data_IF_846673455729
#
_entry.id   IF_846673455729
#
_cell.length_a   1.000
_cell.length_b   1.000
_cell.length_c   1.000
_cell.angle_alpha   90.00
_cell.angle_beta   90.00
_cell.angle_gamma   90.00
#
_symmetry.space_group_name_H-M   'P 1'
#
loop_
_entity.id
_entity.type
_entity.pdbx_description
1 polymer ?
#
# COMPACT_ATOMS: atom_id res chain seq x y z
N UNK A 1 2.74 64.96 18.26
CA UNK A 1 2.47 63.99 19.54
C UNK A 1 1.92 62.64 19.42
N UNK A 2 2.85 61.35 19.21
CA UNK A 2 3.15 60.56 19.66
C UNK A 2 1.91 59.92 20.63
N UNK A 3 1.62 58.91 20.51
CA UNK A 3 1.04 57.48 20.78
C UNK A 3 1.89 56.52 20.67
N UNK A 4 2.39 55.88 21.44
CA UNK A 4 3.23 54.79 21.91
C UNK A 4 2.32 53.01 21.76
N UNK A 5 2.77 52.33 20.72
CA UNK A 5 3.42 50.80 21.26
C UNK A 5 2.32 49.71 21.45
N UNK A 6 2.41 48.49 20.98
CA UNK A 6 2.40 47.20 20.96
C UNK A 6 1.43 46.58 20.06
N UNK A 7 1.76 45.60 19.49
CA UNK A 7 2.32 44.67 19.83
C UNK A 7 2.68 43.81 19.00
N UNK A 8 3.99 43.59 18.64
CA UNK A 8 4.68 42.62 17.46
C UNK A 8 4.16 41.22 17.19
N UNK A 9 4.06 41.21 15.52
CA UNK A 9 3.85 39.54 14.80
C UNK A 9 4.78 39.70 13.60
N UNK A 10 5.92 39.74 14.04
CA UNK A 10 6.80 39.68 12.78
C UNK A 10 7.07 38.19 11.93
N UNK A 11 6.07 38.76 10.45
CA UNK A 11 6.74 37.45 9.72
C UNK A 11 7.99 37.35 9.38
N UNK A 12 9.15 36.72 10.40
CA UNK A 12 10.12 35.80 10.67
C UNK A 12 10.01 34.40 10.74
N UNK A 13 9.83 33.96 9.34
CA UNK A 13 10.63 32.54 8.91
C UNK A 13 10.15 31.91 7.66
N UNK A 14 9.92 32.77 6.93
CA UNK A 14 9.73 32.21 5.55
C UNK A 14 11.40 32.36 4.66
N UNK A 15 11.82 31.26 5.49
CA UNK A 15 13.32 30.96 4.95
C UNK A 15 13.43 31.30 3.57
N UNK A 16 14.37 32.18 3.06
CA UNK A 16 15.19 32.85 1.85
C UNK A 16 15.35 32.00 0.74
N UNK A 17 14.79 31.96 -0.82
CA UNK A 17 14.55 30.81 -1.27
C UNK A 17 15.70 31.15 -2.25
N UNK A 18 16.61 31.39 -2.40
CA UNK A 18 17.81 31.84 -3.34
C UNK A 18 19.20 32.05 -2.57
N UNK A 19 19.37 31.17 -1.37
CA UNK A 19 20.73 30.64 -0.86
C UNK A 19 20.29 28.62 -1.25
N UNK A 20 19.11 28.30 -1.31
CA UNK A 20 19.01 26.80 -1.75
C UNK A 20 19.37 26.04 -2.63
N UNK A 21 19.86 26.04 -3.68
CA UNK A 21 20.58 25.65 -4.85
C UNK A 21 22.03 24.86 -4.64
N UNK A 22 22.66 25.94 -3.79
CA UNK A 22 24.45 25.50 -3.84
C UNK A 22 24.49 24.73 -2.56
N UNK A 23 23.47 24.63 -1.29
CA UNK A 23 23.42 23.79 0.18
C UNK A 23 22.98 22.74 -0.25
N UNK A 24 22.50 22.33 -1.09
CA UNK A 24 22.09 20.40 -0.76
C UNK A 24 22.82 19.42 -1.82
N UNK A 25 24.05 19.89 -2.44
CA UNK A 25 24.96 18.56 -2.41
C UNK A 25 25.65 18.85 -1.19
N UNK A 26 25.92 19.56 -0.23
CA UNK A 26 27.05 19.21 1.30
C UNK A 26 26.89 17.91 1.59
N UNK A 27 25.30 17.29 1.71
CA UNK A 27 24.86 16.40 2.62
C UNK A 27 24.67 15.69 1.54
N UNK A 28 25.34 14.26 2.39
CA UNK A 28 25.46 12.88 1.97
C UNK A 28 23.82 11.95 1.32
N UNK A 29 23.20 11.54 0.92
CA UNK A 29 22.31 10.92 0.67
C UNK A 29 21.56 10.13 2.43
N UNK A 30 22.69 9.67 3.22
CA UNK A 30 21.83 9.36 4.31
C UNK A 30 21.82 10.49 5.84
N UNK A 31 22.45 11.48 5.28
CA UNK A 31 22.58 12.83 6.18
C UNK A 31 21.10 13.71 5.86
N UNK A 32 20.55 13.62 4.57
CA UNK A 32 19.77 14.04 3.94
C UNK A 32 18.46 13.03 4.30
N UNK A 33 18.40 11.89 4.50
CA UNK A 33 17.51 11.13 5.13
C UNK A 33 17.39 11.07 6.27
N UNK A 34 18.50 11.38 7.04
CA UNK A 34 18.32 11.14 8.86
C UNK A 34 17.26 12.87 9.19
N UNK A 35 18.04 14.11 8.17
CA UNK A 35 16.88 14.96 8.71
C UNK A 35 15.83 14.99 8.04
N UNK A 36 15.29 14.32 7.05
CA UNK A 36 13.59 13.95 6.60
C UNK A 36 12.70 12.95 7.46
N UNK A 37 13.12 12.38 8.32
CA UNK A 37 12.28 12.00 8.88
C UNK A 37 12.01 12.50 10.78
N UNK A 38 10.53 12.46 11.00
CA UNK A 38 10.67 12.35 12.56
C UNK A 38 10.06 10.90 12.87
N UNK A 39 10.48 11.08 14.00
CA UNK A 39 10.49 9.72 15.17
C UNK A 39 9.37 10.02 15.77
N UNK A 40 7.97 9.11 15.41
CA UNK A 40 6.44 9.40 15.93
C UNK A 40 6.59 8.12 17.56
N UNK A 41 5.47 8.88 18.67
CA UNK A 41 5.16 7.62 19.51
C UNK A 41 4.49 6.71 19.03
N UNK A 42 3.81 6.60 17.76
CA UNK A 42 3.41 4.62 17.63
C UNK A 42 5.09 4.14 17.16
N UNK A 43 5.96 4.83 17.38
CA UNK A 43 7.16 3.92 16.86
C UNK A 43 7.42 3.94 15.31
N UNK A 44 6.32 4.80 14.38
CA UNK A 44 6.12 4.79 12.93
C UNK A 44 7.92 6.56 12.70
N UNK A 45 8.53 6.56 11.99
CA UNK A 45 9.00 6.81 11.51
C UNK A 45 8.70 8.24 9.85
N UNK A 46 8.21 9.07 10.37
CA UNK A 46 7.39 9.79 9.32
C UNK A 46 8.56 10.66 8.58
N UNK A 47 8.11 10.17 6.96
CA UNK A 47 8.99 11.16 6.26
C UNK A 47 8.24 12.39 5.82
N UNK A 48 9.23 13.86 5.84
CA UNK A 48 9.12 14.96 5.74
C UNK A 48 8.98 15.41 4.42
N UNK A 49 9.90 14.27 3.81
CA UNK A 49 10.14 14.50 2.33
C UNK A 49 9.17 14.74 1.32
N UNK A 50 9.05 14.94 -0.19
CA UNK A 50 8.97 14.71 -1.38
C UNK A 50 7.91 13.10 -1.16
N UNK A 51 6.73 13.09 -1.23
CA UNK A 51 5.87 11.88 -1.74
C UNK A 51 5.66 11.70 -2.96
N UNK A 52 5.92 10.39 -3.40
CA UNK A 52 5.11 10.05 -5.01
C UNK A 52 3.96 9.03 -4.57
N UNK A 53 3.22 8.88 -5.33
CA UNK A 53 2.08 8.44 -4.66
C UNK A 53 1.70 7.34 -3.56
N UNK A 54 1.80 8.58 -2.11
CA UNK A 54 2.02 8.41 -0.97
C UNK A 54 3.47 7.61 -0.20
N UNK A 55 4.41 7.42 -1.08
CA UNK A 55 5.57 7.18 -0.62
C UNK A 55 6.86 7.82 -0.48
N UNK A 56 7.29 7.95 0.48
CA UNK A 56 8.33 8.83 0.88
C UNK A 56 9.53 8.65 -0.53
N UNK A 57 9.87 9.74 -1.07
CA UNK A 57 10.98 9.99 -1.95
C UNK A 57 12.11 10.39 -1.80
N UNK A 58 13.40 10.65 -1.96
CA UNK A 58 14.34 10.58 -2.15
C UNK A 58 15.37 10.92 -3.36
N UNK A 59 16.28 11.97 -3.50
CA UNK A 59 17.47 11.48 -4.03
C UNK A 59 18.61 10.50 -3.85
N UNK A 60 19.49 10.09 -4.14
CA UNK A 60 20.03 9.35 -3.73
C UNK A 60 21.14 8.52 -4.72
N UNK A 61 22.25 8.28 -5.11
CA UNK A 61 23.12 7.00 -5.56
C UNK A 61 23.15 7.46 -7.41
N UNK A 62 22.67 8.83 -7.31
CA UNK A 62 22.49 9.24 -8.76
C UNK A 62 20.71 9.62 -9.25
N UNK A 63 20.30 8.60 -8.74
CA UNK A 63 18.65 8.64 -8.78
C UNK A 63 17.64 8.69 -7.59
N UNK A 64 16.50 8.94 -8.23
CA UNK A 64 15.35 9.37 -7.30
C UNK A 64 15.24 8.03 -7.07
N UNK A 65 15.14 7.21 -5.16
CA UNK A 65 14.90 6.44 -4.76
C UNK A 65 13.41 6.33 -3.65
N UNK A 66 12.94 5.65 -3.48
CA UNK A 66 11.86 5.07 -2.22
C UNK A 66 12.53 5.37 -0.80
N UNK A 67 12.14 6.09 0.05
CA UNK A 67 12.82 6.51 1.19
C UNK A 67 12.69 5.35 2.36
N UNK A 68 11.75 4.75 2.08
CA UNK A 68 11.17 3.54 3.03
C UNK A 68 12.50 2.42 2.58
N UNK A 69 12.39 1.63 1.21
CA UNK A 69 14.05 1.12 0.52
C UNK A 69 14.93 1.65 0.89
N UNK A 70 15.16 2.93 0.75
CA UNK A 70 16.42 3.72 1.19
C UNK A 70 16.96 3.44 2.58
N UNK A 71 16.23 3.52 3.72
CA UNK A 71 16.17 2.92 4.68
C UNK A 71 16.45 1.85 5.25
N UNK A 72 15.52 0.68 4.62
CA UNK A 72 16.13 -0.88 4.83
C UNK A 72 17.37 -0.92 4.40
N UNK A 73 17.43 -0.60 2.93
CA UNK A 73 19.14 -1.40 2.70
C UNK A 73 20.03 0.03 3.82
N UNK A 74 20.17 1.07 4.07
CA UNK A 74 20.88 1.84 5.66
C UNK A 74 21.30 1.28 6.26
N UNK A 75 20.28 0.32 7.41
CA UNK A 75 20.19 -0.08 8.33
C UNK A 75 19.72 -1.32 8.55
N UNK A 76 19.35 -2.42 7.60
CA UNK A 76 19.37 -3.92 7.61
C UNK A 76 20.44 -4.44 6.46
N UNK A 77 20.27 -3.96 5.28
CA UNK A 77 21.10 -4.55 3.87
C UNK A 77 20.04 -4.41 2.88
N UNK A 78 20.97 -4.83 1.72
CA UNK A 78 20.65 -5.10 0.36
C UNK A 78 19.06 -5.69 0.40
N UNK A 79 18.26 -5.01 -0.41
CA UNK A 79 16.73 -5.85 -0.46
C UNK A 79 16.96 -7.07 -1.85
N UNK A 80 16.94 -8.45 -1.18
CA UNK A 80 16.99 -9.42 -2.26
C UNK A 80 16.67 -9.17 -3.62
N UNK A 81 16.84 -9.38 -5.23
CA UNK A 81 16.03 -9.64 -6.12
C UNK A 81 14.77 -9.91 -5.74
N UNK A 82 14.05 -9.59 -6.48
CA UNK A 82 12.51 -10.08 -6.68
C UNK A 82 11.77 -9.82 -5.36
N UNK A 83 12.39 -9.45 -4.37
CA UNK A 83 11.19 -8.68 -3.22
C UNK A 83 11.15 -7.36 -3.61
N UNK A 84 9.84 -7.56 -2.53
CA UNK A 84 9.65 -5.46 -2.41
C UNK A 84 9.46 -5.53 -1.11
N UNK A 85 9.29 -4.10 -0.43
CA UNK A 85 9.04 -4.08 1.05
C UNK A 85 7.54 -3.98 1.07
N UNK A 86 7.18 -4.36 2.05
CA UNK A 86 6.09 -4.42 2.76
C UNK A 86 5.87 -3.15 3.92
N UNK A 87 5.10 -2.52 4.47
CA UNK A 87 5.03 -1.85 5.57
C UNK A 87 4.05 -2.82 5.99
N UNK A 88 4.80 -2.94 7.61
CA UNK A 88 3.60 -3.55 8.39
C UNK A 88 3.00 -2.75 8.99
N UNK A 89 3.47 -1.56 9.16
CA UNK A 89 1.96 -0.45 10.12
C UNK A 89 1.38 0.18 9.22
N UNK A 90 1.11 -0.01 7.60
CA UNK A 90 0.16 0.13 6.89
C UNK A 90 0.52 1.32 6.47
N UNK A 91 1.11 2.52 6.75
CA UNK A 91 1.69 4.05 6.83
C UNK A 91 2.87 3.78 5.78
N UNK A 92 2.63 4.43 4.49
CA UNK A 92 3.40 4.40 3.42
C UNK A 92 4.39 5.38 2.93
N UNK A 93 4.02 6.49 4.21
CA UNK A 93 5.22 7.60 4.57
C UNK A 93 6.59 7.08 5.37
N UNK A 94 6.07 5.75 6.17
CA UNK A 94 6.63 5.11 6.91
C UNK A 94 7.97 5.10 6.87
N UNK A 95 9.50 5.14 7.24
CA UNK A 95 10.47 4.78 7.23
C UNK A 95 11.12 4.38 7.95
N UNK A 96 11.03 3.78 8.76
CA UNK A 96 11.42 2.86 10.25
C UNK A 96 12.40 1.39 9.53
N UNK A 97 12.80 1.16 9.46
CA UNK A 97 13.27 -0.29 8.76
C UNK A 97 12.41 -1.43 9.98
N UNK A 98 12.45 -1.09 11.20
CA UNK A 98 11.88 -2.28 11.51
C UNK A 98 10.35 -2.20 11.44
N UNK A 99 9.93 -1.45 10.75
CA UNK A 99 8.26 -1.80 10.27
C UNK A 99 8.35 -2.07 8.76
N UNK A 100 9.77 -1.98 7.93
CA UNK A 100 9.67 -3.00 6.70
C UNK A 100 9.52 -4.19 6.74
N UNK A 101 9.15 -4.71 5.66
CA UNK A 101 9.32 -6.33 5.15
C UNK A 101 9.69 -6.39 4.30
N UNK A 102 10.90 -6.93 3.58
CA UNK A 102 11.03 -8.00 2.33
C UNK A 102 10.15 -9.05 1.98
N UNK A 103 9.30 -9.37 1.46
CA UNK A 103 8.34 -9.79 0.54
C UNK A 103 8.05 -10.30 -0.83
N UNK A 104 7.58 -10.89 -1.15
CA UNK A 104 7.26 -11.74 -2.58
C UNK A 104 6.03 -10.14 -3.65
N UNK A 105 6.20 -10.28 -4.78
CA UNK A 105 4.97 -9.14 -4.92
C UNK A 105 3.82 -9.59 -4.69
N UNK A 106 3.41 -10.65 -5.06
CA UNK A 106 2.10 -11.41 -4.66
C UNK A 106 1.97 -11.80 -3.45
N UNK A 107 2.82 -12.10 -2.06
CA UNK A 107 2.77 -11.52 -0.69
C UNK A 107 1.87 -10.38 -0.31
N UNK A 108 2.59 -9.35 -1.09
CA UNK A 108 2.29 -7.94 -0.80
C UNK A 108 1.05 -7.38 -0.84
N UNK A 109 0.36 -8.03 -2.72
CA UNK A 109 -0.93 -7.83 -3.11
C UNK A 109 -1.56 -8.55 -2.31
N UNK A 110 -1.62 -9.88 -1.86
CA UNK A 110 -2.58 -10.61 -0.73
C UNK A 110 -2.70 -10.20 0.70
N UNK A 111 -1.70 -9.14 0.99
CA UNK A 111 -2.14 -8.49 2.22
C UNK A 111 -2.65 -7.15 2.31
N UNK A 112 -2.81 -6.50 0.74
CA UNK A 112 -3.53 -5.13 0.94
C UNK A 112 -5.01 -5.31 1.07
N UNK A 113 -6.01 -4.07 0.57
CA UNK A 113 -7.50 -4.20 0.93
C UNK A 113 -7.65 -4.14 -1.14
N UNK A 114 -6.95 -4.51 -1.37
CA UNK A 114 -7.61 -4.56 -3.48
C UNK A 114 -8.87 -5.61 -2.97
N UNK A 115 -9.27 -5.39 -4.07
CA UNK A 115 -10.75 -6.47 -4.36
C UNK A 115 -10.38 -8.37 -4.53
N UNK A 116 -9.19 -8.37 -5.40
CA UNK A 116 -8.47 -9.61 -5.14
C UNK A 116 -8.10 -10.14 -4.00
N UNK A 117 -7.28 -9.38 -3.09
CA UNK A 117 -7.15 -9.60 -1.74
C UNK A 117 -8.43 -9.80 -0.58
N UNK A 118 -9.00 -9.64 -0.51
CA UNK A 118 -10.50 -9.26 -0.30
C UNK A 118 -10.87 -11.08 -0.64
N UNK A 119 -11.24 -11.04 -1.68
CA UNK A 119 -11.95 -12.34 -2.38
C UNK A 119 -10.76 -13.60 -2.33
N UNK A 120 -9.74 -13.42 -2.28
CA UNK A 120 -8.34 -14.03 -1.84
C UNK A 120 -8.80 -14.65 -0.31
N UNK A 121 -8.86 -13.70 0.80
CA UNK A 121 -9.04 -14.46 1.82
C UNK A 121 -10.22 -14.29 2.02
N UNK A 122 -11.42 -14.28 1.60
CA UNK A 122 -13.18 -14.66 1.83
C UNK A 122 -13.10 -16.65 1.97
N UNK A 123 -13.54 -16.90 2.97
CA UNK A 123 -13.43 -18.09 3.77
C UNK A 123 -15.03 -19.16 3.26
N UNK A 124 -16.08 -17.54 3.07
CA UNK A 124 -17.75 -18.42 2.80
C UNK A 124 -17.92 -17.61 1.40
N UNK A 125 -18.93 -18.14 1.07
CA UNK A 125 -19.64 -17.32 -0.21
C UNK A 125 -20.98 -16.85 -0.01
N UNK A 126 -21.10 -15.63 -0.72
CA UNK A 126 -22.03 -14.63 -0.13
C UNK A 126 -23.04 -15.26 0.40
N UNK A 127 -23.90 -16.36 0.48
CA UNK A 127 -24.84 -17.18 0.79
C UNK A 127 -24.09 -18.14 2.38
N UNK A 128 -23.11 -17.64 2.88
CA UNK A 128 -22.42 -18.61 4.07
C UNK A 128 -21.58 -19.78 3.39
N UNK A 129 -21.29 -20.37 2.59
CA UNK A 129 -21.28 -21.54 2.32
C UNK A 129 -19.85 -21.82 2.37
N UNK A 130 -19.27 -22.57 2.84
CA UNK A 130 -17.61 -22.83 3.48
C UNK A 130 -17.13 -23.44 1.89
N UNK A 131 -15.52 -22.20 1.60
CA UNK A 131 -14.57 -22.79 0.84
C UNK A 131 -13.82 -23.90 1.03
N UNK A 132 -14.16 -24.64 0.46
CA UNK A 132 -12.89 -26.02 0.44
C UNK A 132 -13.04 -26.74 -0.24
N UNK A 133 -11.85 -28.08 -0.10
CA UNK A 133 -11.69 -28.63 -1.48
C UNK A 133 -13.18 -29.34 -2.08
N UNK A 134 -14.22 -29.67 -1.15
CA UNK A 134 -15.30 -30.42 -1.81
C UNK A 134 -16.00 -29.64 -1.97
N UNK A 135 -16.59 -28.06 -1.69
CA UNK A 135 -17.17 -27.08 -1.69
C UNK A 135 -16.42 -25.67 -3.05
N UNK A 136 -15.78 -25.94 -3.36
CA UNK A 136 -15.00 -25.07 -3.97
C UNK A 136 -14.88 -25.67 -5.64
N UNK A 137 -14.97 -25.05 -6.67
CA UNK A 137 -14.47 -25.06 -7.59
C UNK A 137 -14.04 -24.10 -9.19
N UNK A 138 -13.45 -24.16 -9.57
CA UNK A 138 -12.25 -23.07 -10.68
C UNK A 138 -13.10 -23.29 -11.73
N UNK A 139 -13.57 -21.77 -12.46
CA UNK A 139 -14.03 -22.25 -13.64
C UNK A 139 -13.68 -20.88 -13.96
N UNK A 140 -13.15 -20.97 -15.66
CA UNK A 140 -12.93 -19.80 -16.60
C UNK A 140 -14.46 -18.83 -17.24
N UNK A 141 -13.90 -17.52 -16.67
CA UNK A 141 -14.99 -16.58 -17.37
C UNK A 141 -15.13 -16.50 -18.69
N UNK A 142 -16.26 -16.64 -19.76
CA UNK A 142 -16.26 -16.29 -20.96
C UNK A 142 -16.29 -15.19 -21.58
N UNK A 143 -15.92 -14.00 -20.76
CA UNK A 143 -16.43 -12.44 -20.86
C UNK A 143 -14.83 -12.11 -20.91
N UNK A 144 -14.16 -12.44 -19.62
CA UNK A 144 -12.86 -12.34 -20.03
C UNK A 144 -11.74 -12.91 -19.76
N UNK A 145 -11.69 -14.57 -19.68
CA UNK A 145 -11.11 -15.27 -19.92
C UNK A 145 -10.38 -15.74 -18.33
N UNK A 146 -10.58 -14.99 -17.39
CA UNK A 146 -9.96 -15.25 -16.18
C UNK A 146 -10.84 -16.24 -15.76
N UNK A 147 -9.99 -16.96 -14.60
CA UNK A 147 -10.07 -18.25 -13.50
C UNK A 147 -11.27 -17.78 -12.48
N UNK A 148 -12.13 -17.59 -12.07
CA UNK A 148 -12.78 -17.11 -11.16
C UNK A 148 -12.91 -18.77 -10.22
N UNK A 149 -13.29 -18.72 -8.93
CA UNK A 149 -13.68 -19.71 -8.47
C UNK A 149 -15.30 -19.38 -7.73
N UNK A 150 -16.10 -20.88 -7.91
CA UNK A 150 -17.33 -21.10 -7.38
C UNK A 150 -17.63 -21.72 -6.25
N UNK A 151 -18.75 -21.31 -5.91
CA UNK A 151 -19.75 -22.72 -4.43
C UNK A 151 -20.09 -23.86 -5.15
N UNK A 152 -19.82 -24.99 -5.12
CA UNK A 152 -20.59 -26.27 -5.34
C UNK A 152 -22.40 -26.14 -5.19
N UNK A 153 -22.27 -25.64 -3.38
CA UNK A 153 -23.84 -25.73 -2.90
C UNK A 153 -24.66 -25.15 -3.72
N UNK A 154 -24.38 -23.32 -4.27
CA UNK A 154 -24.96 -22.72 -4.90
C UNK A 154 -25.03 -22.88 -6.49
N UNK A 155 -23.87 -23.67 -6.86
CA UNK A 155 -23.93 -24.15 -8.45
C UNK A 155 -25.09 -24.99 -8.36
N UNK A 156 -25.43 -25.58 -7.27
CA UNK A 156 -26.47 -27.03 -7.46
C UNK A 156 -27.99 -26.32 -7.13
N UNK A 157 -27.94 -25.37 -6.11
CA UNK A 157 -29.16 -24.51 -6.18
C UNK A 157 -29.72 -23.94 -7.77
N UNK A 158 -28.65 -23.13 -8.18
CA UNK A 158 -29.09 -22.18 -9.42
C UNK A 158 -29.00 -23.47 -10.83
N UNK A 159 -28.70 -24.51 -10.52
CA UNK A 159 -29.12 -25.83 -11.68
C UNK A 159 -30.84 -26.24 -11.13
N UNK A 160 -30.78 -26.59 -9.87
CA UNK A 160 -32.36 -26.95 -9.77
C UNK A 160 -33.26 -25.75 -10.11
N UNK A 161 -32.90 -24.41 -9.58
CA UNK A 161 -33.87 -23.42 -9.99
C UNK A 161 -34.06 -23.58 -11.97
N UNK A 162 -32.95 -23.43 -12.63
CA UNK A 162 -33.01 -23.75 -13.73
C UNK A 162 -33.94 -24.68 -14.77
N UNK A 163 -33.65 -26.31 -14.29
CA UNK A 163 -34.70 -26.94 -14.73
C UNK A 163 -36.01 -26.78 -14.07
N UNK A 164 -36.10 -26.20 -13.00
CA UNK A 164 -37.79 -26.18 -12.69
C UNK A 164 -38.43 -24.86 -13.46
N UNK A 165 -37.97 -23.61 -13.92
CA UNK A 165 -38.13 -23.27 -14.57
C UNK A 165 -38.81 -23.69 -16.03
N UNK A 166 -37.55 -24.52 -16.64
CA UNK A 166 -38.48 -24.90 -17.75
C UNK A 166 -39.08 -26.23 -17.74
N UNK A 167 -39.13 -26.81 -16.72
CA UNK A 167 -40.21 -27.65 -16.77
C UNK A 167 -41.46 -26.95 -16.57
N UNK A 168 -41.73 -26.20 -15.95
CA UNK A 168 -43.10 -25.14 -15.49
C UNK A 168 -43.44 -24.77 -16.87
N UNK A 169 -42.87 -24.39 -18.20
CA UNK A 169 -42.83 -23.87 -19.04
C UNK A 169 -43.50 -25.21 -20.45
N UNK A 170 -43.09 -26.12 -20.30
CA UNK A 170 -43.39 -27.12 -20.95
C UNK A 170 -45.24 -27.46 -21.14
N UNK A 171 -45.37 -27.48 -22.40
CA UNK A 171 -47.31 -27.95 -22.41
C UNK A 171 -47.37 -28.68 -21.54
N UNK A 172 -48.71 -29.03 -20.78
CA UNK A 172 -48.82 -30.18 -20.26
C UNK A 172 -49.69 -31.29 -21.63
#
# INVERSE_FOLDING_TARGET
>A
PTFTLLTTLRKEDCGNMLSKRIGWKKYSPVERFNLRHKKLSNGCWKWSGHLVKGYGSLWANGKHNYAHRFSYELYIGKIPPSLTIDHLCRNTWCVNPKHLEPVTVRENNLRGVSLFAINFRKTHCLKGHKFNTKNTYTYKSKVNGETYRGCRVCGRIRGMNSYRKLNANLPR
#
